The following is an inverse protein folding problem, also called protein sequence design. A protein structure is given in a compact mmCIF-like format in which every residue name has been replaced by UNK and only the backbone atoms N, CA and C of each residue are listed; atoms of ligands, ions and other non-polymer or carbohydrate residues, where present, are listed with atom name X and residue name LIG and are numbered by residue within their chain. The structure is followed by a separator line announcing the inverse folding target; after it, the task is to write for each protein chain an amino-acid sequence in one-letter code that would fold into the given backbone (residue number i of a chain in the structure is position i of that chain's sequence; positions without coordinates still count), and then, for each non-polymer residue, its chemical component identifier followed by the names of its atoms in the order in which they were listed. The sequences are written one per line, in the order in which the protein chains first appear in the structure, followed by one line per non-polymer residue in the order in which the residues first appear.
data_IF_323890038237
#
_entry.id   IF_323890038237
#
_cell.length_a   1.000
_cell.length_b   1.000
_cell.length_c   1.000
_cell.angle_alpha   90.00
_cell.angle_beta   90.00
_cell.angle_gamma   90.00
#
_symmetry.space_group_name_H-M   'P 1'
#
loop_
_entity.id
_entity.type
_entity.pdbx_description
1 polymer ?
#
# COMPACT_ATOMS: atom_id res chain seq x y z
N UNK A 1 -8.45 -31.13 14.63
CA UNK A 1 -7.06 -30.49 14.65
C UNK A 1 -6.81 -29.84 15.61
N UNK A 2 -5.08 -29.97 15.86
CA UNK A 2 -3.97 -30.46 15.72
C UNK A 2 -2.68 -29.87 15.15
N UNK A 3 -2.54 -29.12 16.46
CA UNK A 3 -0.56 -28.41 16.17
C UNK A 3 -0.52 -27.81 14.97
N UNK A 4 -1.15 -28.07 13.41
CA UNK A 4 -0.41 -27.57 12.15
C UNK A 4 -1.32 -26.11 11.96
N UNK A 5 -2.71 -25.75 12.78
CA UNK A 5 -2.83 -24.85 11.92
C UNK A 5 -2.29 -23.34 12.66
N UNK A 6 -1.53 -23.58 14.30
CA UNK A 6 -1.16 -22.64 15.02
C UNK A 6 0.29 -22.36 14.35
N UNK A 7 0.92 -23.20 14.18
CA UNK A 7 2.23 -23.33 13.67
C UNK A 7 1.89 -22.32 12.00
N UNK A 8 1.23 -22.89 10.86
CA UNK A 8 0.91 -21.94 9.93
C UNK A 8 0.35 -20.64 9.98
N UNK A 9 -0.34 -19.90 11.16
CA UNK A 9 -0.75 -18.94 11.39
C UNK A 9 0.38 -18.21 11.75
N UNK A 10 1.44 -18.97 12.74
CA UNK A 10 2.61 -18.18 13.41
C UNK A 10 3.45 -17.38 12.35
N UNK A 11 3.78 -18.95 11.26
CA UNK A 11 5.03 -17.88 10.00
C UNK A 11 3.93 -17.48 9.07
N UNK A 12 2.63 -17.23 8.72
CA UNK A 12 2.01 -15.93 7.98
C UNK A 12 1.98 -14.54 9.35
N UNK A 13 2.29 -14.56 10.52
CA UNK A 13 2.23 -13.42 10.74
C UNK A 13 4.17 -13.01 10.65
N UNK A 14 4.48 -13.56 10.64
CA UNK A 14 6.26 -13.73 10.82
C UNK A 14 6.69 -13.19 9.50
N UNK A 15 5.79 -13.84 8.12
CA UNK A 15 6.05 -12.97 6.87
C UNK A 15 5.48 -11.89 6.76
N UNK A 16 4.05 -11.47 7.04
CA UNK A 16 3.19 -10.64 7.11
C UNK A 16 3.81 -9.37 7.70
N UNK A 17 4.88 -9.50 9.00
CA UNK A 17 5.29 -8.56 9.49
C UNK A 17 6.90 -8.18 9.06
N UNK A 18 7.15 -9.00 8.48
CA UNK A 18 8.75 -8.74 7.83
C UNK A 18 8.22 -8.05 6.14
N UNK A 19 7.59 -8.33 5.20
CA UNK A 19 7.08 -8.09 4.19
C UNK A 19 7.21 -6.85 3.89
N UNK A 20 6.49 -6.28 4.61
CA UNK A 20 6.40 -4.23 4.32
C UNK A 20 7.73 -4.19 4.55
N UNK A 21 8.67 -4.21 4.98
CA UNK A 21 10.25 -3.88 5.40
C UNK A 21 11.12 -4.31 4.10
N UNK A 22 10.48 -5.66 3.25
CA UNK A 22 11.30 -5.93 2.04
C UNK A 22 10.71 -5.06 0.95
N UNK A 23 9.35 -4.82 0.86
CA UNK A 23 8.87 -3.66 0.08
C UNK A 23 9.58 -2.52 0.25
N UNK A 24 9.27 -2.25 1.46
CA UNK A 24 10.07 -0.56 1.30
C UNK A 24 11.78 -0.85 0.93
N UNK A 25 12.39 -1.85 0.78
CA UNK A 25 14.06 -1.19 0.45
C UNK A 25 13.62 -1.72 -1.14
N UNK A 26 12.48 -2.91 -2.06
CA UNK A 26 12.68 -2.71 -2.99
C UNK A 26 11.81 -0.86 -3.62
N UNK A 27 11.16 -0.47 -2.81
CA UNK A 27 10.60 0.75 -3.19
C UNK A 27 12.02 1.91 -3.19
N UNK A 28 12.90 1.55 -2.32
CA UNK A 28 13.67 2.83 -2.38
C UNK A 28 14.83 2.36 -3.64
N UNK A 29 14.96 0.98 -3.80
CA UNK A 29 16.20 0.82 -4.91
C UNK A 29 15.24 1.36 -6.41
N UNK A 30 13.90 1.04 -6.58
CA UNK A 30 12.99 1.50 -7.15
C UNK A 30 13.36 3.07 -7.58
N UNK A 31 13.30 3.73 -6.74
CA UNK A 31 13.31 5.11 -6.63
C UNK A 31 14.72 5.49 -7.72
N UNK A 32 15.62 4.83 -6.89
CA UNK A 32 17.10 5.03 -7.29
C UNK A 32 16.98 4.86 -8.72
N UNK A 33 16.54 3.43 -9.11
CA UNK A 33 16.31 3.38 -10.74
C UNK A 33 15.81 5.00 -11.55
N UNK A 34 14.88 5.27 -10.61
CA UNK A 34 14.26 6.56 -11.09
C UNK A 34 14.54 7.69 -11.18
N UNK A 35 15.60 7.97 -10.04
CA UNK A 35 16.34 9.24 -10.33
C UNK A 35 17.05 9.06 -10.99
N UNK A 36 18.24 7.77 -11.67
CA UNK A 36 19.07 8.04 -12.88
C UNK A 36 18.46 8.49 -13.94
N UNK A 37 17.44 8.15 -14.48
CA UNK A 37 16.68 8.47 -15.56
C UNK A 37 15.87 10.19 -15.75
N UNK A 38 15.23 9.89 -14.36
CA UNK A 38 14.24 11.01 -14.29
C UNK A 38 12.42 10.28 -14.34
N UNK A 39 12.04 11.24 -13.82
CA UNK A 39 10.22 11.10 -14.55
C UNK A 39 10.27 11.38 -16.32
N UNK A 40 9.26 10.35 -16.88
CA UNK A 40 8.53 10.96 -17.29
C UNK A 40 7.32 11.66 -17.90
N UNK A 41 7.06 12.10 -18.84
CA UNK A 41 6.16 13.26 -18.94
C UNK A 41 4.88 12.95 -20.29
N UNK A 42 3.78 13.67 -20.01
CA UNK A 42 2.61 12.95 -20.89
C UNK A 42 2.83 12.83 -22.26
N UNK A 43 3.12 13.62 -22.73
CA UNK A 43 4.10 13.54 -23.87
C UNK A 43 4.85 12.29 -24.37
N UNK A 44 5.55 11.84 -23.56
CA UNK A 44 7.01 10.91 -23.96
C UNK A 44 8.18 11.72 -24.50
N UNK A 45 8.38 12.61 -24.65
CA UNK A 45 9.26 13.59 -25.13
C UNK A 45 10.08 13.87 -23.91
N UNK A 46 11.66 14.18 -24.49
CA UNK A 46 12.50 14.53 -23.62
C UNK A 46 12.15 15.98 -22.72
N UNK A 47 12.24 15.61 -21.48
CA UNK A 47 11.83 16.88 -20.83
C UNK A 47 13.04 17.42 -20.28
N UNK A 48 14.21 17.06 -20.57
CA UNK A 48 15.55 18.38 -20.14
C UNK A 48 15.46 19.62 -20.52
N UNK A 49 14.37 19.86 -21.57
CA UNK A 49 15.04 21.36 -22.09
C UNK A 49 13.76 22.40 -20.97
N UNK A 50 13.12 21.69 -20.44
CA UNK A 50 12.08 22.47 -19.57
C UNK A 50 11.93 21.63 -18.08
N UNK A 51 12.85 21.67 -17.28
CA UNK A 51 12.77 21.08 -15.90
C UNK A 51 12.85 22.22 -14.72
N UNK A 52 11.37 21.95 -13.97
CA UNK A 52 11.33 22.48 -12.78
C UNK A 52 11.66 22.05 -11.49
N UNK A 53 11.78 22.54 -10.38
CA UNK A 53 12.88 22.36 -8.98
C UNK A 53 11.30 21.17 -8.83
N UNK A 54 11.63 20.00 -7.99
CA UNK A 54 10.81 19.41 -7.02
C UNK A 54 10.02 20.22 -5.98
N UNK A 55 10.91 21.05 -5.34
CA UNK A 55 10.68 21.86 -4.64
C UNK A 55 10.55 23.41 -5.05
N UNK A 56 9.30 24.34 -4.88
CA UNK A 56 8.14 23.88 -4.01
C UNK A 56 6.57 23.15 -5.35
N UNK A 57 6.71 23.00 -6.31
CA UNK A 57 5.69 22.88 -7.01
C UNK A 57 5.81 21.55 -6.78
N UNK A 58 5.81 20.16 -6.84
CA UNK A 58 5.79 19.05 -6.94
C UNK A 58 5.36 18.58 -5.16
N UNK A 59 5.83 19.12 -4.16
CA UNK A 59 5.54 19.44 -2.62
C UNK A 59 4.67 19.72 -2.67
N UNK A 60 4.06 20.81 -3.09
CA UNK A 60 3.05 21.25 -2.71
C UNK A 60 1.64 20.70 -2.98
N UNK A 61 1.80 20.38 -4.99
CA UNK A 61 0.76 19.01 -5.75
C UNK A 61 0.46 17.74 -4.80
N UNK A 62 1.62 17.33 -4.02
CA UNK A 62 1.79 16.13 -3.33
C UNK A 62 0.83 16.32 -2.13
N UNK A 63 0.98 17.27 -1.22
CA UNK A 63 0.47 17.93 -0.06
C UNK A 63 -1.35 17.67 -0.55
N UNK A 64 -1.52 18.33 -1.68
CA UNK A 64 -2.72 18.42 -2.06
C UNK A 64 -3.70 17.12 -2.42
N UNK A 65 -2.94 15.92 -2.73
CA UNK A 65 -3.39 14.99 -3.09
C UNK A 65 -2.97 14.09 -1.73
N UNK A 66 -2.71 14.36 -0.90
CA UNK A 66 -2.26 13.96 0.77
C UNK A 66 -3.89 14.11 1.49
N UNK A 67 -4.52 15.18 1.07
CA UNK A 67 -5.67 15.88 1.83
C UNK A 67 -7.04 14.86 0.91
N UNK A 68 -6.63 14.72 -0.28
CA UNK A 68 -7.50 13.59 -0.86
C UNK A 68 -7.93 12.47 -0.43
N UNK A 69 -6.63 11.70 -0.20
CA UNK A 69 -6.94 10.55 0.70
C UNK A 69 -7.08 10.46 2.40
N UNK A 70 -7.45 11.64 2.97
CA UNK A 70 -8.00 11.79 4.01
C UNK A 70 -9.24 11.49 4.15
N UNK A 71 -9.71 11.12 2.74
CA UNK A 71 -11.37 10.56 3.10
C UNK A 71 -11.31 9.09 3.25
N UNK A 72 -10.65 8.36 3.49
CA UNK A 72 -10.08 7.02 3.65
C UNK A 72 -10.67 7.41 5.41
N UNK A 73 -10.42 8.15 6.11
CA UNK A 73 -10.16 8.91 7.38
C UNK A 73 -11.90 8.71 7.69
N UNK A 74 -12.92 9.60 6.85
CA UNK A 74 -14.17 9.36 6.80
C UNK A 74 -14.58 8.04 6.32
N UNK A 75 -14.12 7.00 5.72
CA UNK A 75 -14.62 5.74 5.38
C UNK A 75 -14.42 4.88 6.96
N UNK A 76 -13.28 5.45 7.28
CA UNK A 76 -13.07 4.27 8.94
C UNK A 76 -14.10 4.84 10.14
N UNK A 77 -14.66 6.15 9.88
CA UNK A 77 -15.60 6.48 10.86
C UNK A 77 -16.63 6.48 10.50
N UNK A 78 -17.18 6.81 9.32
CA UNK A 78 -18.77 6.24 8.86
C UNK A 78 -19.00 5.11 8.90
N UNK A 79 -18.28 4.20 7.94
CA UNK A 79 -18.75 3.04 7.53
C UNK A 79 -17.23 1.85 7.87
N UNK A 80 -16.80 1.81 9.14
CA UNK A 80 -15.65 1.05 8.87
C UNK A 80 -15.65 -0.33 8.48
N UNK A 81 -16.87 -1.28 8.49
CA UNK A 81 -16.95 -2.29 7.27
C UNK A 81 -17.34 -2.24 5.98
N UNK A 82 -17.63 -1.22 5.56
CA UNK A 82 -18.18 -0.82 4.19
C UNK A 82 -17.22 -1.96 3.40
N UNK A 83 -15.55 -2.12 3.17
CA UNK A 83 -14.76 -2.98 2.20
C UNK A 83 -14.95 -4.04 2.97
N UNK A 84 -15.16 -4.11 4.10
CA UNK A 84 -15.23 -5.79 4.64
C UNK A 84 -15.92 -6.97 4.45
N UNK A 85 -15.44 -7.89 4.84
CA UNK A 85 -16.87 -9.28 4.70
C UNK A 85 -17.27 -9.51 6.16
N UNK A 86 -18.44 -9.34 6.18
CA UNK A 86 -19.23 -9.87 7.55
C UNK A 86 -18.80 -11.48 8.02
N UNK A 87 -18.28 -12.12 6.99
CA UNK A 87 -17.99 -13.49 7.24
C UNK A 87 -16.72 -13.79 8.49
N UNK A 88 -15.92 -12.40 8.55
CA UNK A 88 -14.68 -12.81 9.05
C UNK A 88 -15.03 -12.34 10.55
N UNK A 89 -16.44 -12.12 10.73
CA UNK A 89 -16.78 -12.26 12.17
C UNK A 89 -17.13 -13.21 13.28
N UNK A 90 -17.19 -13.90 12.08
CA UNK A 90 -17.18 -15.82 12.94
C UNK A 90 -15.88 -16.70 12.83
N UNK A 91 -15.56 -16.93 13.90
CA UNK A 91 -14.71 -17.24 14.48
C UNK A 91 -13.79 -18.54 13.14
N UNK A 92 -13.00 -19.12 12.26
CA UNK A 92 -12.63 -20.07 11.33
C UNK A 92 -13.06 -20.93 12.19
N UNK A 93 -13.88 -22.09 11.64
CA UNK A 93 -14.35 -23.78 11.07
C UNK A 93 -13.83 -24.15 10.27
N UNK A 94 -12.53 -25.13 10.65
CA UNK A 94 -12.27 -25.92 9.42
C UNK A 94 -13.04 -26.94 9.12
N UNK A 95 -14.25 -27.55 9.36
CA UNK A 95 -15.12 -28.52 8.90
C UNK A 95 -16.30 -27.56 7.97
N UNK A 96 -16.36 -26.32 8.47
CA UNK A 96 -17.23 -25.64 7.78
C UNK A 96 -16.91 -24.41 6.97
N UNK A 97 -16.93 -24.26 5.20
CA UNK A 97 -17.09 -23.20 4.82
C UNK A 97 -18.07 -22.06 4.64
N UNK A 98 -18.30 -20.65 4.56
CA UNK A 98 -19.16 -20.35 4.30
C UNK A 98 -19.86 -20.44 3.00
N UNK A 99 -20.96 -20.09 2.89
CA UNK A 99 -21.90 -19.73 1.47
C UNK A 99 -21.97 -18.95 0.72
#
# INVERSE_FOLDING_TARGET
GGSSDNATLTRFFMIHFLMPFIISAFVMIHLLFLHQTGSNNPLGMNSNLDKIAFHPYFSFKDLMGFFLYQGLIMLTLMNPYMLGDPDNFIPANPLVTPI
#
